data_IF_013358028823
#
_entry.id   IF_013358028823
#
_cell.length_a   1.000
_cell.length_b   1.000
_cell.length_c   1.000
_cell.angle_alpha   90.00
_cell.angle_beta   90.00
_cell.angle_gamma   90.00
#
_symmetry.space_group_name_H-M   'P 1'
#
loop_
_entity.id
_entity.type
_entity.pdbx_description
1 polymer ?
#
# COMPACT_ATOMS: atom_id res chain seq x y z
N UNK A 1 -5.55 -10.80 0.33
CA UNK A 1 -4.49 -10.71 1.18
C UNK A 1 -4.52 -8.91 1.34
N UNK A 2 -3.88 -8.53 2.93
CA UNK A 2 -3.73 -7.26 3.39
C UNK A 2 -4.65 -7.23 4.56
N UNK A 3 -4.51 -6.17 5.78
CA UNK A 3 -5.28 -5.80 6.86
C UNK A 3 -5.05 -5.94 8.39
N UNK A 4 -3.81 -6.78 8.45
CA UNK A 4 -3.41 -7.61 9.17
C UNK A 4 -2.28 -7.06 10.24
N UNK A 5 -1.58 -5.94 9.36
CA UNK A 5 -0.33 -5.17 10.38
C UNK A 5 -0.39 -4.70 11.67
N UNK A 6 -1.12 -4.14 11.80
CA UNK A 6 -1.43 -3.44 12.90
C UNK A 6 -3.14 -3.98 13.32
N UNK A 7 -3.21 -5.24 13.61
CA UNK A 7 -4.02 -6.36 14.14
C UNK A 7 -4.75 -5.77 15.63
N UNK A 8 -3.34 -4.96 16.43
CA UNK A 8 -3.68 -4.77 17.65
C UNK A 8 -4.54 -3.72 17.95
N UNK A 9 -4.61 -2.88 17.14
CA UNK A 9 -5.64 -1.56 16.74
C UNK A 9 -6.81 -1.93 17.09
N UNK A 10 -7.75 -2.26 17.96
CA UNK A 10 -9.23 -3.04 17.57
C UNK A 10 -9.77 -1.95 17.04
N UNK A 11 -9.58 -0.15 16.78
CA UNK A 11 -9.79 0.93 16.35
C UNK A 11 -10.04 0.75 14.73
N UNK A 12 -9.18 0.37 14.35
CA UNK A 12 -9.46 0.29 13.12
C UNK A 12 -10.57 0.16 12.02
N UNK A 13 -11.03 1.18 11.13
CA UNK A 13 -12.66 0.72 11.07
C UNK A 13 -11.90 0.09 9.30
N UNK A 14 -13.38 -0.13 8.74
CA UNK A 14 -13.24 -0.45 7.03
C UNK A 14 -13.77 0.98 6.52
N UNK A 15 -13.04 1.05 5.19
CA UNK A 15 -13.83 2.32 4.78
C UNK A 15 -14.49 2.15 3.50
N UNK A 16 -15.54 2.92 3.03
CA UNK A 16 -16.66 2.38 1.97
C UNK A 16 -15.64 3.39 0.58
N UNK A 17 -15.77 2.93 -0.59
CA UNK A 17 -14.81 3.29 -1.51
C UNK A 17 -14.90 4.95 -2.05
N UNK A 18 -15.75 6.28 -1.37
CA UNK A 18 -15.75 7.21 -1.66
C UNK A 18 -14.49 7.88 -0.29
N UNK A 19 -14.70 7.20 0.54
CA UNK A 19 -13.48 7.24 1.57
C UNK A 19 -12.50 7.20 1.92
N UNK A 20 -12.17 5.89 0.96
CA UNK A 20 -10.73 5.35 0.51
C UNK A 20 -10.78 6.41 -0.72
N UNK A 21 -10.91 6.81 -1.72
CA UNK A 21 -11.04 7.74 -2.56
C UNK A 21 -10.60 9.39 -1.96
N UNK A 22 -11.35 9.32 -1.08
CA UNK A 22 -10.92 10.63 -0.28
C UNK A 22 -9.35 10.49 0.94
N UNK A 23 -8.77 9.52 0.83
CA UNK A 23 -7.65 9.47 1.88
C UNK A 23 -6.77 9.10 0.50
N UNK A 24 -7.07 8.23 -0.69
CA UNK A 24 -5.81 8.25 -1.73
C UNK A 24 -5.54 9.36 -2.09
N UNK A 25 -6.41 10.44 -2.64
CA UNK A 25 -6.08 11.82 -2.50
C UNK A 25 -5.27 12.59 -1.88
N UNK A 26 -5.33 12.41 -0.73
CA UNK A 26 -4.51 12.96 0.18
C UNK A 26 -3.23 12.39 0.47
N UNK A 27 -3.05 11.05 0.63
CA UNK A 27 -1.84 10.15 0.58
C UNK A 27 -1.32 10.27 -0.89
N UNK A 28 -1.56 10.03 -1.81
CA UNK A 28 -0.94 10.02 -3.07
C UNK A 28 0.19 10.68 -3.50
N UNK A 29 -0.37 12.21 -3.22
CA UNK A 29 0.72 13.35 -3.87
C UNK A 29 1.74 13.58 -2.69
N UNK A 30 1.88 12.86 -1.61
CA UNK A 30 2.74 12.82 -0.68
C UNK A 30 3.93 11.79 -1.18
N UNK A 31 2.99 10.40 -1.01
CA UNK A 31 4.18 9.63 -1.75
C UNK A 31 4.57 9.92 -2.75
N UNK A 32 4.30 10.34 -4.05
CA UNK A 32 4.46 10.54 -5.70
C UNK A 32 5.61 11.50 -5.59
N UNK A 33 5.56 12.19 -4.41
CA UNK A 33 7.06 13.60 -4.08
C UNK A 33 8.62 12.23 -3.49
N UNK A 34 8.25 11.35 -3.43
CA UNK A 34 9.36 10.69 -2.92
C UNK A 34 9.75 9.40 -3.88
N UNK A 35 8.78 9.06 -4.77
CA UNK A 35 9.06 7.83 -5.82
C UNK A 35 8.28 8.05 -6.68
N UNK A 36 9.55 7.38 -7.58
CA UNK A 36 9.72 7.30 -9.43
C UNK A 36 7.77 7.19 -9.88
N UNK A 37 8.14 5.86 -9.00
CA UNK A 37 6.44 5.68 -9.92
C UNK A 37 6.00 5.27 -8.21
N UNK A 38 4.81 5.24 -8.24
CA UNK A 38 3.55 5.26 -6.52
C UNK A 38 2.13 4.95 -7.25
N UNK A 39 1.69 4.12 -7.18
CA UNK A 39 0.21 3.60 -7.30
C UNK A 39 -0.51 2.91 -6.65
N UNK A 40 -1.71 2.96 -6.18
CA UNK A 40 -2.65 2.01 -5.66
C UNK A 40 -3.47 1.08 -6.65
N UNK A 41 -2.67 -0.52 -6.23
CA UNK A 41 -3.16 -1.15 -7.29
C UNK A 41 -4.84 -1.69 -7.47
N UNK A 42 -5.28 -1.93 -8.80
CA UNK A 42 -6.77 -1.65 -9.00
C UNK A 42 -7.35 -2.85 -7.80
N UNK A 43 -8.60 -2.74 -7.27
CA UNK A 43 -9.57 -3.37 -6.48
C UNK A 43 -10.44 -3.77 -7.37
N UNK A 44 -11.20 -4.63 -7.01
CA UNK A 44 -12.26 -5.37 -7.52
C UNK A 44 -13.26 -4.50 -7.57
N UNK A 45 -14.27 -3.94 -8.46
CA UNK A 45 -15.39 -3.41 -8.82
C UNK A 45 -16.49 -3.65 -8.02
N UNK A 46 -16.81 -4.50 -7.24
CA UNK A 46 -17.64 -4.99 -6.27
C UNK A 46 -17.72 -5.14 -4.90
N UNK A 47 -16.33 -4.33 -4.82
CA UNK A 47 -15.85 -4.82 -3.37
C UNK A 47 -16.42 -3.53 -2.24
N UNK A 48 -17.56 -3.43 -1.39
CA UNK A 48 -18.42 -2.73 -0.60
C UNK A 48 -17.07 -1.70 0.16
N UNK A 49 -16.25 -2.57 1.01
CA UNK A 49 -15.82 -2.12 1.85
C UNK A 49 -14.15 -2.17 1.72
N UNK A 50 -13.00 -1.91 2.21
CA UNK A 50 -11.57 -1.64 2.07
C UNK A 50 -11.13 -2.17 3.96
N UNK A 51 -9.92 -2.30 3.91
CA UNK A 51 -9.58 -2.80 5.40
C UNK A 51 -8.46 -1.79 5.93
N UNK A 52 -7.73 -1.78 4.13
CA UNK A 52 -6.02 -1.19 4.04
C UNK A 52 -6.12 -0.48 2.85
N UNK A 53 -5.02 0.63 2.92
CA UNK A 53 -4.44 0.96 1.40
C UNK A 53 -3.33 0.72 0.95
N UNK A 54 -3.07 -0.10 0.48
CA UNK A 54 -2.44 -0.92 -0.67
C UNK A 54 -1.58 0.28 -1.54
N UNK A 55 -0.25 0.96 -1.34
CA UNK A 55 0.64 2.09 -2.01
C UNK A 55 1.92 1.36 -2.45
N UNK A 56 1.68 0.67 -3.65
CA UNK A 56 3.21 0.07 -4.53
C UNK A 56 3.78 1.36 -4.84
N UNK A 57 5.44 1.22 -4.39
CA UNK A 57 5.93 2.20 -4.81
C UNK A 57 7.46 1.62 -5.07
N UNK A 58 7.89 2.55 -6.21
CA UNK A 58 9.34 2.34 -6.44
C UNK A 58 10.35 3.56 -7.42
N UNK A 59 11.25 3.09 -6.90
CA UNK A 59 12.41 4.12 -7.58
C UNK A 59 12.30 5.47 -6.64
N UNK A 60 12.91 5.34 -5.56
CA UNK A 60 13.66 6.77 -4.80
C UNK A 60 13.72 7.54 -5.81
N UNK A 61 13.21 9.08 -5.26
CA UNK A 61 14.10 10.02 -6.51
C UNK A 61 15.15 10.97 -5.38
N UNK A 62 15.09 10.75 -4.17
CA UNK A 62 16.36 10.95 -3.88
C UNK A 62 17.22 9.63 -3.68
N UNK A 63 18.90 10.24 -4.01
CA UNK A 63 19.68 9.05 -3.44
C UNK A 63 19.75 9.25 -1.81
N UNK A 64 19.56 10.22 -0.89
CA UNK A 64 20.08 10.85 0.13
C UNK A 64 18.89 10.10 1.13
N UNK A 65 18.80 9.46 1.98
CA UNK A 65 17.61 9.73 3.14
C UNK A 65 17.29 8.50 2.76
N UNK A 66 15.81 8.16 3.42
CA UNK A 66 15.07 6.97 3.28
C UNK A 66 13.87 7.87 3.17
N UNK A 67 12.86 7.68 1.73
CA UNK A 67 11.69 8.46 1.59
C UNK A 67 10.29 8.00 2.44
N UNK A 68 10.87 6.81 2.96
CA UNK A 68 9.78 6.54 3.98
C UNK A 68 9.52 6.99 5.52
N UNK A 69 10.71 7.06 5.86
CA UNK A 69 11.11 8.21 6.97
C UNK A 69 10.34 9.56 6.49
N UNK A 70 10.42 10.50 5.98
CA UNK A 70 10.08 11.36 5.26
C UNK A 70 8.46 11.75 4.87
N UNK A 71 8.31 10.78 4.26
CA UNK A 71 6.49 9.99 4.35
C UNK A 71 5.65 10.35 6.10
N UNK A 72 6.46 9.42 6.95
CA UNK A 72 6.03 9.20 8.16
C UNK A 72 6.26 10.41 8.99
N UNK A 73 7.25 11.16 8.78
CA UNK A 73 7.59 12.42 9.50
C UNK A 73 6.24 13.28 9.41
N UNK A 74 5.84 13.15 7.34
CA UNK A 74 4.66 14.28 7.20
C UNK A 74 3.32 14.16 8.10
N UNK A 75 3.06 12.64 7.95
CA UNK A 75 2.05 12.15 8.42
C UNK A 75 1.55 12.10 10.13
N UNK A 76 3.13 11.49 10.78
CA UNK A 76 3.31 11.64 11.94
C UNK A 76 2.12 10.69 12.60
N UNK A 77 2.21 9.24 12.25
CA UNK A 77 1.29 8.17 12.25
C UNK A 77 1.11 7.48 14.01
N UNK A 78 0.63 7.72 14.34
CA UNK A 78 0.85 7.20 15.80
C UNK A 78 0.87 5.57 16.25
N UNK A 79 0.81 4.69 14.57
CA UNK A 79 1.23 3.35 14.79
C UNK A 79 2.15 3.54 13.75
N UNK A 80 3.57 2.54 13.79
CA UNK A 80 4.15 1.87 12.68
C UNK A 80 4.40 0.32 12.49
N UNK A 81 4.54 -0.19 11.85
CA UNK A 81 4.93 -1.78 11.79
C UNK A 81 5.35 -1.35 10.30
N UNK A 82 6.91 -2.60 10.00
CA UNK A 82 7.83 -2.59 9.13
C UNK A 82 7.84 -4.35 9.22
N UNK A 83 7.36 -4.49 8.02
CA UNK A 83 7.84 -6.09 7.69
C UNK A 83 8.03 -6.34 5.97
N UNK A 84 9.13 -7.03 6.35
CA UNK A 84 9.93 -6.89 4.97
C UNK A 84 10.44 -5.39 4.22
N UNK A 85 9.69 -5.72 2.74
CA UNK A 85 9.55 -4.51 1.79
C UNK A 85 8.48 -3.85 2.14
N UNK A 86 7.44 -4.25 3.16
CA UNK A 86 6.23 -3.29 3.56
C UNK A 86 6.37 -2.42 4.45
N UNK A 87 6.22 -1.38 4.78
CA UNK A 87 6.01 -0.21 5.59
C UNK A 87 4.32 0.14 5.76
N UNK A 88 3.57 -0.36 7.16
CA UNK A 88 2.29 -0.27 7.30
C UNK A 88 1.92 1.16 8.50
N UNK A 89 1.56 1.98 8.57
CA UNK A 89 1.12 2.75 9.50
C UNK A 89 -0.28 3.30 9.59
N UNK A 90 -0.44 4.01 10.96
CA UNK A 90 -2.75 4.15 10.94
C UNK A 90 -2.02 5.42 10.57
N UNK A 91 -3.30 5.58 9.96
CA UNK A 91 -3.85 7.28 9.42
C UNK A 91 -5.18 7.40 9.75
N UNK A 92 -5.79 8.38 10.30
CA UNK A 92 -7.17 8.68 10.31
C UNK A 92 -7.84 7.10 10.96
N UNK A 93 -7.34 6.16 11.56
CA UNK A 93 -7.65 4.86 12.12
C UNK A 93 -8.00 3.81 11.23
N UNK A 94 -7.00 4.35 10.04
CA UNK A 94 -7.29 3.48 8.62
C UNK A 94 -5.79 2.73 8.34
N UNK A 95 -5.32 2.17 8.39
CA UNK A 95 -3.79 0.96 7.67
C UNK A 95 -3.75 1.94 6.33
N UNK A 96 -2.59 2.02 6.51
CA UNK A 96 -1.74 2.67 4.73
C UNK A 96 -0.48 1.69 4.55
N UNK A 97 -0.41 0.88 3.93
CA UNK A 97 0.95 0.04 3.58
C UNK A 97 1.31 0.71 2.50
N UNK A 98 2.82 0.83 2.47
CA UNK A 98 3.87 1.12 1.34
C UNK A 98 4.22 -0.11 1.06
N UNK A 99 4.26 -0.51 -0.26
CA UNK A 99 4.98 -1.86 -0.76
C UNK A 99 6.01 -1.26 -1.33
N UNK A 100 7.29 -1.70 -0.97
CA UNK A 100 8.49 -1.34 -1.86
C UNK A 100 8.67 -2.49 -2.77
N UNK A 101 9.01 -2.36 -4.44
CA UNK A 101 9.32 -3.39 -5.26
C UNK A 101 10.67 -2.48 -6.18
N UNK A 102 11.62 -3.40 -6.84
CA UNK A 102 12.67 -3.19 -7.69
C UNK A 102 11.65 -2.54 -8.32
N UNK A 103 12.47 -1.35 -9.56
CA UNK A 103 11.63 -0.41 -9.72
C UNK A 103 10.92 -1.51 -11.44
N UNK A 104 12.42 -2.26 -11.67
CA UNK A 104 12.08 -3.34 -13.15
C UNK A 104 10.85 -4.60 -13.20
N UNK A 105 10.40 -4.66 -11.93
CA UNK A 105 9.02 -5.28 -11.18
C UNK A 105 8.16 -4.80 -10.87
N UNK A 106 7.83 -3.29 -10.97
CA UNK A 106 6.76 -2.35 -10.40
C UNK A 106 5.41 -3.05 -11.26
N UNK A 107 5.44 -2.91 -13.11
CA UNK A 107 4.27 -3.43 -13.53
C UNK A 107 3.70 -4.70 -13.33
N UNK A 108 4.86 -5.41 -13.27
CA UNK A 108 4.50 -6.96 -12.74
C UNK A 108 3.71 -7.31 -11.62
N UNK A 109 4.41 -6.35 -10.42
CA UNK A 109 3.72 -6.36 -8.85
C UNK A 109 2.63 -5.77 -9.03
N UNK A 110 2.21 -4.38 -9.87
CA UNK A 110 1.48 -3.57 -9.68
C UNK A 110 -0.32 -4.51 -10.13
N UNK A 111 0.48 -5.28 -11.60
CA UNK A 111 -1.07 -6.20 -12.00
C UNK A 111 -1.24 -6.91 -11.46
N UNK A 112 0.24 -7.93 -10.65
CA UNK A 112 -0.18 -9.26 -9.74
C UNK A 112 -1.35 -8.40 -8.83
N UNK A 113 -0.88 -7.13 -7.81
CA UNK A 113 -1.88 -6.91 -6.62
C UNK A 113 -2.96 -6.59 -7.24
N UNK A 114 -2.99 -6.00 -8.19
CA UNK A 114 -4.52 -5.25 -8.86
C UNK A 114 -5.33 -6.51 -8.72
N UNK A 115 -4.84 -8.10 -9.01
CA UNK A 115 -6.07 -9.06 -8.83
C UNK A 115 -6.06 -9.65 -7.52
N UNK A 116 -5.82 -9.10 -6.63
CA UNK A 116 -5.97 -9.64 -4.92
C UNK A 116 -5.37 -10.90 -5.16
N UNK A 117 -6.54 -11.61 -4.71
CA UNK A 117 -6.45 -13.18 -3.81
C UNK A 117 -6.10 -14.28 -5.74
N UNK A 118 -7.27 -13.66 -6.67
CA UNK A 118 -7.12 -14.13 -7.87
C UNK A 118 -5.35 -14.30 -8.92
N UNK A 119 -4.30 -12.86 -8.40
CA UNK A 119 -3.21 -12.69 -8.51
C UNK A 119 -2.58 -13.95 -7.51
N UNK A 120 -2.57 -13.82 -6.66
CA UNK A 120 -1.74 -15.16 -5.81
C UNK A 120 -2.74 -16.50 -5.93
N UNK A 121 -3.45 -16.73 -6.77
CA UNK A 121 -3.65 -18.16 -7.85
C UNK A 121 -3.16 -18.35 -8.38
N UNK A 122 -3.10 -17.52 -9.62
CA UNK A 122 -2.22 -17.55 -10.93
C UNK A 122 -0.80 -17.94 -10.42
N UNK A 123 -0.22 -17.19 -9.52
CA UNK A 123 1.33 -17.40 -9.16
C UNK A 123 1.51 -18.93 -8.71
N UNK A 124 0.59 -19.05 -7.74
CA UNK A 124 0.55 -20.76 -7.30
C UNK A 124 0.65 -21.81 -8.49
N UNK A 125 -0.19 -21.30 -9.44
CA UNK A 125 -0.34 -22.41 -10.50
C UNK A 125 0.92 -22.28 -11.73
N UNK A 126 1.26 -21.29 -12.00
CA UNK A 126 2.24 -20.90 -12.48
C UNK A 126 3.70 -21.61 -11.67
N UNK A 127 3.65 -21.70 -10.30
CA UNK A 127 5.00 -22.38 -9.88
C UNK A 127 5.06 -23.89 -10.66
N UNK A 128 3.73 -24.52 -10.30
CA UNK A 128 3.59 -26.08 -10.47
C UNK A 128 3.48 -25.91 -11.96
N UNK A 129 3.64 -25.54 -12.97
CA UNK A 129 3.84 -25.48 -14.70
C UNK A 129 5.52 -25.37 -14.69
#
# INVERSE_FOLDING_TARGET
>A
MGGKALKELTTLSRLAPQQLQSLQSRVLPIVNKHFIKAGVPHYLPTKESFGDLDILVAGPKSREGNPIDDILSHFKPKHIARHGNITSFALDDFQVDLIWVPYLEYECAYGFLSWGDLGAMTGLIAKKL
#
